data_IF_939879655514
#
_entry.id   IF_939879655514
#
_cell.length_a   1.000
_cell.length_b   1.000
_cell.length_c   1.000
_cell.angle_alpha   90.00
_cell.angle_beta   90.00
_cell.angle_gamma   90.00
#
_symmetry.space_group_name_H-M   'P 1'
#
loop_
_entity.id
_entity.type
_entity.pdbx_description
1 polymer ?
#
# COMPACT_ATOMS: atom_id res chain seq x y z
N UNK A 1 -11.91 -3.13 21.12
CA UNK A 1 -10.98 -1.99 20.30
C UNK A 1 -10.19 -2.83 19.98
N UNK A 2 -10.31 -2.62 18.52
CA UNK A 2 -9.62 -3.35 17.75
C UNK A 2 -8.92 -1.95 16.78
N UNK A 3 -7.02 -2.00 17.17
CA UNK A 3 -6.60 -1.37 16.40
C UNK A 3 -5.46 -1.95 15.25
N UNK A 4 -5.41 -1.04 14.01
CA UNK A 4 -4.74 -1.56 13.24
C UNK A 4 -3.56 -0.75 12.68
N UNK A 5 -2.28 -1.62 13.13
CA UNK A 5 -1.06 -0.18 12.54
C UNK A 5 -0.29 -1.00 11.24
N UNK A 6 -0.11 -0.06 10.34
CA UNK A 6 0.74 -0.52 9.17
C UNK A 6 1.70 0.74 8.85
N UNK A 7 3.16 0.14 8.24
CA UNK A 7 4.20 1.23 7.67
C UNK A 7 4.73 0.87 6.86
N UNK A 8 5.44 1.79 6.24
CA UNK A 8 6.63 1.97 5.02
C UNK A 8 5.83 1.08 4.08
N UNK A 9 5.06 1.40 3.31
CA UNK A 9 4.28 0.69 1.86
C UNK A 9 5.05 1.36 0.87
N UNK A 10 6.41 2.81 1.14
CA UNK A 10 7.01 3.32 0.20
C UNK A 10 6.67 3.37 -1.76
N UNK A 11 5.35 3.52 -1.58
CA UNK A 11 4.70 4.16 -3.18
C UNK A 11 5.57 4.45 -3.80
N UNK A 12 6.11 4.40 -4.83
CA UNK A 12 6.49 4.63 -5.87
C UNK A 12 8.51 4.02 -5.91
N UNK A 13 8.18 2.51 -4.95
CA UNK A 13 10.00 2.28 -5.17
C UNK A 13 9.10 1.17 -6.61
N UNK A 14 10.34 1.32 -7.77
CA UNK A 14 10.40 0.37 -8.74
C UNK A 14 11.00 -0.62 -9.22
N UNK A 15 11.69 -0.92 -7.94
CA UNK A 15 13.09 -2.01 -8.52
C UNK A 15 12.39 -2.99 -8.98
N UNK A 16 12.90 -3.97 -10.09
CA UNK A 16 12.62 -4.77 -10.73
C UNK A 16 10.91 -4.89 -11.55
N UNK A 17 10.46 -3.70 -11.59
CA UNK A 17 9.06 -3.66 -12.02
C UNK A 17 9.14 -3.54 -13.44
N UNK A 18 8.40 -3.95 -14.39
CA UNK A 18 8.07 -3.65 -15.36
C UNK A 18 7.15 -2.77 -15.86
N UNK A 19 7.01 -1.90 -17.13
CA UNK A 19 6.26 -0.93 -17.28
C UNK A 19 5.06 -1.23 -17.68
N UNK A 20 3.68 -1.63 -17.04
CA UNK A 20 2.45 -1.74 -17.56
C UNK A 20 1.65 -1.26 -18.75
N UNK A 21 1.21 -2.63 -19.48
CA UNK A 21 1.27 -1.75 -20.94
C UNK A 21 -0.16 -1.19 -21.03
N UNK A 22 -1.04 -0.83 -19.93
CA UNK A 22 -2.43 -0.26 -19.67
C UNK A 22 -2.22 1.20 -19.21
N UNK A 23 -1.39 1.06 -18.20
CA UNK A 23 -1.40 2.47 -17.77
C UNK A 23 0.03 2.90 -18.21
N UNK A 24 1.17 2.50 -18.36
CA UNK A 24 2.24 3.11 -18.38
C UNK A 24 2.55 3.18 -17.36
N UNK A 25 2.42 2.74 -16.00
CA UNK A 25 3.09 2.93 -14.41
C UNK A 25 4.02 1.62 -14.43
N UNK A 26 5.00 2.00 -13.75
CA UNK A 26 5.46 0.48 -13.16
C UNK A 26 4.80 -0.39 -12.18
N UNK A 27 4.59 -2.33 -12.82
CA UNK A 27 4.11 -2.64 -12.28
C UNK A 27 4.02 -2.75 -11.09
N UNK A 28 5.28 -2.18 -10.26
CA UNK A 28 5.68 -2.08 -8.93
C UNK A 28 4.26 -1.01 -8.36
N UNK A 29 4.14 -0.03 -8.85
CA UNK A 29 2.88 0.79 -8.10
C UNK A 29 1.70 0.15 -8.26
N UNK A 30 0.96 -1.02 -9.14
CA UNK A 30 0.19 -1.87 -9.29
C UNK A 30 0.06 -2.85 -7.41
N UNK A 31 1.17 -3.34 -7.38
CA UNK A 31 1.24 -4.35 -6.02
C UNK A 31 1.52 -3.89 -4.92
N UNK A 32 2.09 -2.89 -4.67
CA UNK A 32 2.31 -2.05 -3.60
C UNK A 32 1.09 -1.39 -3.03
N UNK A 33 0.14 -0.87 -4.10
CA UNK A 33 -1.58 -0.64 -3.89
C UNK A 33 -2.56 -1.62 -3.60
N UNK A 34 -2.09 -2.64 -3.90
CA UNK A 34 -3.01 -3.78 -4.38
C UNK A 34 -3.08 -4.55 -2.91
N UNK A 35 -1.54 -4.40 -1.95
CA UNK A 35 -1.51 -4.86 -0.97
C UNK A 35 -1.78 -3.77 0.10
N UNK A 36 -2.03 -2.73 -0.08
CA UNK A 36 -2.15 -1.60 0.91
C UNK A 36 -4.30 -1.87 1.00
N UNK A 37 -4.38 -2.26 0.25
CA UNK A 37 -6.11 -2.63 -0.23
C UNK A 37 -6.73 -3.22 0.70
N UNK A 38 -5.36 -4.79 0.29
CA UNK A 38 -5.61 -5.76 1.89
C UNK A 38 -5.93 -5.47 3.02
N UNK A 39 -5.32 -4.03 2.98
CA UNK A 39 -5.35 -4.31 4.90
C UNK A 39 -6.50 -2.69 5.09
N UNK A 40 -6.87 -1.99 4.00
CA UNK A 40 -7.81 -1.50 3.94
C UNK A 40 -9.22 -2.30 4.01
N UNK A 41 -9.07 -3.37 3.33
CA UNK A 41 -10.18 -4.16 3.29
C UNK A 41 -9.91 -5.32 4.91
N UNK A 42 -9.43 -5.29 5.22
CA UNK A 42 -9.13 -6.29 6.03
C UNK A 42 -9.97 -5.28 7.36
N UNK A 43 -9.28 -4.08 7.31
CA UNK A 43 -9.83 -3.02 8.25
C UNK A 43 -11.19 -2.83 8.84
N UNK A 44 -11.64 -2.51 7.26
CA UNK A 44 -13.29 -2.32 7.38
C UNK A 44 -13.83 -3.77 7.39
N UNK A 45 -13.71 -4.75 7.02
CA UNK A 45 -14.41 -6.36 7.60
C UNK A 45 -14.22 -6.58 8.68
N UNK A 46 -13.37 -6.47 9.72
CA UNK A 46 -13.48 -5.82 11.20
C UNK A 46 -13.70 -5.09 11.83
N UNK A 47 -14.13 -4.31 10.92
CA UNK A 47 -14.63 -2.93 11.64
C UNK A 47 -13.95 -2.24 12.82
N UNK A 48 -12.74 -2.27 12.01
CA UNK A 48 -11.48 -1.36 13.09
C UNK A 48 -11.76 0.01 13.76
N UNK A 49 -11.67 0.00 14.96
CA UNK A 49 -12.08 1.52 15.68
C UNK A 49 -10.73 2.36 15.21
N UNK A 50 -9.09 2.08 15.13
CA UNK A 50 -8.53 2.70 14.69
C UNK A 50 -8.07 2.47 13.70
N UNK A 51 -7.16 3.00 12.47
CA UNK A 51 -6.07 2.17 11.41
C UNK A 51 -5.22 3.63 11.95
N UNK A 52 -3.64 2.81 11.99
CA UNK A 52 -2.48 3.88 12.12
C UNK A 52 -1.88 3.56 10.72
N UNK A 53 -1.45 4.72 10.11
CA UNK A 53 -1.02 4.56 9.05
C UNK A 53 0.56 5.12 9.30
N UNK A 54 1.61 4.44 9.21
CA UNK A 54 2.87 5.53 9.92
C UNK A 54 3.66 4.80 8.88
N UNK A 55 5.46 5.25 9.63
CA UNK A 55 6.81 5.19 8.60
C UNK A 55 6.47 6.00 7.39
N UNK A 56 7.13 5.39 6.04
CA UNK A 56 7.17 6.46 4.53
C UNK A 56 6.38 5.94 3.74
N UNK A 57 5.45 6.35 3.84
CA UNK A 57 3.97 5.95 2.61
C UNK A 57 4.61 5.89 1.26
N UNK A 58 5.22 7.16 1.18
CA UNK A 58 6.15 7.08 -0.59
C UNK A 58 7.70 7.16 -0.88
N UNK A 59 8.45 6.40 -1.43
CA UNK A 59 9.81 6.28 -1.49
C UNK A 59 10.35 7.87 -1.40
N UNK A 60 10.83 8.05 -0.27
CA UNK A 60 11.81 9.55 -0.65
C UNK A 60 13.04 9.25 -0.97
N UNK A 61 12.98 10.36 -2.54
CA UNK A 61 14.30 10.22 -3.36
C UNK A 61 14.65 8.55 -3.72
#
# INVERSE_FOLDING_TARGET
>A
MLVIHTADVHIGVENYGRPDPDTRTSSRLKDFLDTLDEVVNYSIERQADIVLFCGDAYKSR
#
